data_IF_116784263576
#
_entry.id   IF_116784263576
#
_cell.length_a   1.000
_cell.length_b   1.000
_cell.length_c   1.000
_cell.angle_alpha   90.00
_cell.angle_beta   90.00
_cell.angle_gamma   90.00
#
_symmetry.space_group_name_H-M   'P 1'
#
loop_
_entity.id
_entity.type
_entity.pdbx_description
1 polymer ?
#
# COMPACT_ATOMS: atom_id res chain seq x y z
N UNK A 1 14.74 5.24 -0.88
CA UNK A 1 13.57 4.99 -0.14
C UNK A 1 12.14 4.81 -0.38
N UNK A 2 11.74 4.06 -1.14
CA UNK A 2 10.47 4.66 -1.74
C UNK A 2 9.88 4.19 -0.50
N UNK A 3 8.70 5.39 -0.61
CA UNK A 3 7.57 5.86 0.33
C UNK A 3 6.25 6.02 -0.37
N UNK A 4 5.31 4.47 -0.23
CA UNK A 4 3.99 4.84 -1.09
C UNK A 4 2.72 5.27 0.18
N UNK A 5 2.10 6.25 -0.30
CA UNK A 5 0.74 6.44 0.85
C UNK A 5 -0.47 6.60 -0.07
N UNK A 6 -1.28 5.70 0.48
CA UNK A 6 -2.74 5.09 -0.23
C UNK A 6 -3.63 6.00 0.87
N UNK A 7 -4.51 6.37 0.41
CA UNK A 7 -5.96 6.36 0.95
C UNK A 7 -6.97 5.36 0.14
N UNK A 8 -7.28 4.77 1.02
CA UNK A 8 -8.65 3.80 0.76
C UNK A 8 -10.07 4.42 1.43
N UNK A 9 -11.13 4.35 1.18
CA UNK A 9 -12.59 4.21 1.33
C UNK A 9 -12.42 3.06 2.65
N UNK A 10 -13.31 3.03 3.83
CA UNK A 10 -13.29 2.24 4.96
C UNK A 10 -14.21 1.54 4.26
N UNK A 11 -14.18 0.03 5.00
CA UNK A 11 -15.08 -0.84 5.21
C UNK A 11 -14.91 -2.21 4.01
N UNK A 12 -13.22 -2.12 3.80
CA UNK A 12 -12.69 -3.57 3.11
C UNK A 12 -11.80 -4.27 4.72
N UNK A 13 -12.11 -5.50 4.12
CA UNK A 13 -11.30 -6.51 5.18
C UNK A 13 -9.57 -6.36 5.16
N UNK A 14 -9.38 -7.37 6.40
CA UNK A 14 -7.78 -6.77 6.55
C UNK A 14 -6.88 -7.83 5.42
N UNK A 15 -7.59 -8.81 4.66
CA UNK A 15 -7.20 -9.57 3.59
C UNK A 15 -6.92 -8.81 3.02
N UNK A 16 -7.82 -8.15 2.22
CA UNK A 16 -7.70 -7.48 1.17
C UNK A 16 -7.00 -6.04 1.23
N UNK A 17 -6.59 -5.38 2.91
CA UNK A 17 -5.47 -4.55 2.73
C UNK A 17 -4.37 -5.31 2.67
N UNK A 18 -4.22 -6.24 2.94
CA UNK A 18 -2.84 -6.86 2.82
C UNK A 18 -2.08 -7.19 1.63
N UNK A 19 -3.13 -7.68 0.47
CA UNK A 19 -3.09 -7.68 -0.53
C UNK A 19 -2.57 -6.71 -1.18
N UNK A 20 -3.47 -5.50 -1.25
CA UNK A 20 -3.44 -4.05 -1.66
C UNK A 20 -1.77 -3.78 -1.24
N UNK A 21 -1.21 -3.96 0.18
CA UNK A 21 -0.30 -3.46 0.35
C UNK A 21 1.34 -4.63 -0.09
N UNK A 22 1.24 -5.62 -0.40
CA UNK A 22 1.86 -6.40 -1.00
C UNK A 22 1.97 -6.65 -2.41
N UNK A 23 0.81 -6.41 -3.04
CA UNK A 23 1.21 -5.89 -5.07
C UNK A 23 1.75 -5.06 -5.24
N UNK A 24 1.27 -3.40 -3.73
CA UNK A 24 1.98 -2.18 -4.56
C UNK A 24 3.21 -2.17 -4.38
N UNK A 25 3.86 -2.90 -3.08
CA UNK A 25 5.43 -2.87 -2.68
C UNK A 25 6.06 -3.91 -3.68
N UNK A 26 5.47 -4.54 -4.10
CA UNK A 26 6.27 -5.38 -5.32
C UNK A 26 6.12 -4.62 -6.78
N UNK A 27 5.21 -4.22 -6.88
CA UNK A 27 5.04 -2.95 -8.31
C UNK A 27 5.99 -1.83 -8.27
N UNK A 28 6.36 -1.61 -6.59
CA UNK A 28 7.83 -0.11 -6.53
C UNK A 28 9.01 -1.13 -6.98
N UNK A 29 9.04 -2.37 -6.17
CA UNK A 29 10.46 -2.72 -6.27
C UNK A 29 11.16 -2.98 -8.11
N UNK A 30 9.58 -3.83 -8.16
CA UNK A 30 9.98 -3.77 -9.80
C UNK A 30 10.67 -2.84 -10.77
N UNK A 31 9.24 -1.45 -10.51
CA UNK A 31 9.76 -0.75 -11.53
C UNK A 31 10.87 0.28 -11.34
N UNK A 32 10.86 0.64 -10.02
CA UNK A 32 12.34 0.85 -9.38
C UNK A 32 13.79 0.38 -9.22
N UNK A 33 13.46 -0.90 -9.64
CA UNK A 33 14.43 -1.76 -9.09
C UNK A 33 15.11 -1.66 -7.60
N UNK A 34 13.82 -1.16 -6.79
CA UNK A 34 14.46 -1.29 -4.97
C UNK A 34 14.45 -2.85 -4.75
N UNK A 35 15.15 -2.62 -3.58
CA UNK A 35 15.20 -3.85 -2.52
C UNK A 35 13.76 -3.53 -1.97
N UNK A 36 13.38 -4.57 -1.58
CA UNK A 36 12.08 -4.91 -1.12
C UNK A 36 12.14 -4.31 0.39
N UNK A 37 13.13 -4.48 1.14
CA UNK A 37 13.88 -4.03 2.44
C UNK A 37 13.68 -2.27 2.54
N UNK A 38 13.76 -1.85 1.64
CA UNK A 38 13.84 -0.60 1.63
C UNK A 38 12.11 -0.02 1.55
N UNK A 39 11.38 -1.16 0.98
CA UNK A 39 10.04 -0.24 0.43
C UNK A 39 9.07 0.21 1.98
N UNK A 40 8.36 1.45 1.72
CA UNK A 40 7.16 1.17 2.85
C UNK A 40 5.87 1.67 2.14
N UNK A 41 5.07 1.13 2.23
CA UNK A 41 3.54 1.49 1.77
C UNK A 41 2.91 1.75 2.94
N UNK A 42 2.01 3.02 3.13
CA UNK A 42 0.68 3.18 4.22
C UNK A 42 -0.47 3.10 3.57
N UNK A 43 -1.11 2.47 4.26
CA UNK A 43 -2.66 2.56 3.90
C UNK A 43 -3.33 3.68 5.04
N UNK A 44 -3.98 4.27 4.67
CA UNK A 44 -4.52 4.96 5.10
C UNK A 44 -6.21 4.76 5.24
N UNK A 45 -7.42 4.62 5.81
CA UNK A 45 -8.46 4.22 5.95
C UNK A 45 -9.09 5.88 6.01
N UNK A 46 -9.80 6.22 4.95
CA UNK A 46 -10.65 7.49 5.26
C UNK A 46 -12.41 6.77 5.31
N UNK A 47 -13.16 8.19 6.15
CA UNK A 47 -14.36 7.33 6.01
C UNK A 47 -15.19 7.67 5.14
N UNK A 48 -16.16 6.25 4.83
CA UNK A 48 -17.55 6.74 3.52
C UNK A 48 -17.86 7.62 3.34
N UNK A 49 -18.30 8.47 4.87
CA UNK A 49 -19.11 9.71 4.69
C UNK A 49 -18.00 11.00 4.75
N UNK A 50 -18.43 11.93 4.31
CA UNK A 50 -17.72 13.52 4.24
C UNK A 50 -18.39 14.24 4.05
#
# INVERSE_FOLDING_TARGET
>A
MPIATIHIVEGRDMEKKRRLIAAVSEAIATSLDAPAASIRVLVQEVPAEL
#
